data_IF_922842638256
#
_entry.id   IF_922842638256
#
_cell.length_a   1.000
_cell.length_b   1.000
_cell.length_c   1.000
_cell.angle_alpha   90.00
_cell.angle_beta   90.00
_cell.angle_gamma   90.00
#
_symmetry.space_group_name_H-M   'P 1'
#
loop_
_entity.id
_entity.type
_entity.pdbx_description
1 polymer ?
#
# COMPACT_ATOMS: atom_id res chain seq x y z
N UNK A 1 1.11 68.38 -49.39
CA UNK A 1 0.37 68.97 -50.56
C UNK A 1 -0.57 70.05 -50.47
N UNK A 2 -0.35 70.79 -51.68
CA UNK A 2 0.35 72.41 -51.84
C UNK A 2 -1.42 72.46 -53.22
N UNK A 3 -2.28 73.66 -52.82
CA UNK A 3 -2.63 74.85 -53.29
C UNK A 3 -3.93 74.37 -53.34
N UNK A 4 -5.32 75.16 -53.61
CA UNK A 4 -5.43 76.68 -54.13
C UNK A 4 -5.91 77.45 -52.92
N UNK A 5 -5.49 78.59 -52.84
CA UNK A 5 -6.22 79.87 -52.26
C UNK A 5 -7.47 80.04 -54.06
N UNK A 6 -9.03 80.51 -53.91
CA UNK A 6 -9.30 81.09 -54.93
C UNK A 6 -10.41 82.32 -54.43
N UNK A 7 -9.55 83.57 -54.99
CA UNK A 7 -9.95 84.72 -55.37
C UNK A 7 -11.10 85.18 -55.23
N UNK A 8 -11.44 86.52 -54.30
CA UNK A 8 -12.89 87.39 -54.81
C UNK A 8 -13.30 87.57 -56.15
N UNK A 9 -14.67 87.90 -55.94
CA UNK A 9 -15.39 88.38 -56.72
C UNK A 9 -16.30 89.20 -56.11
N UNK A 10 -16.01 90.56 -56.31
CA UNK A 10 -17.03 91.56 -55.73
C UNK A 10 -18.66 91.00 -56.72
N UNK A 11 -19.36 90.95 -56.47
CA UNK A 11 -20.97 91.18 -56.70
C UNK A 11 -21.79 92.27 -56.19
N UNK A 12 -21.54 93.76 -55.98
CA UNK A 12 -22.23 94.73 -56.06
C UNK A 12 -23.76 94.04 -56.47
N UNK A 13 -24.75 94.08 -55.86
CA UNK A 13 -25.94 94.70 -56.65
C UNK A 13 -27.37 94.92 -55.50
N UNK A 14 -27.39 96.42 -55.73
CA UNK A 14 -28.29 96.81 -54.64
C UNK A 14 -29.63 96.14 -54.81
N UNK A 15 -30.61 95.97 -53.89
CA UNK A 15 -31.73 95.77 -54.16
C UNK A 15 -32.87 96.38 -52.94
N UNK A 16 -33.12 97.56 -52.70
CA UNK A 16 -33.90 98.03 -51.27
C UNK A 16 -35.26 97.60 -51.92
N UNK A 17 -36.14 97.10 -51.12
CA UNK A 17 -37.57 96.62 -50.28
C UNK A 17 -37.89 95.75 -49.69
N UNK A 18 -37.88 95.98 -48.07
CA UNK A 18 -38.15 95.81 -46.64
C UNK A 18 -39.59 95.05 -46.96
N UNK A 19 -40.23 93.68 -47.08
CA UNK A 19 -40.92 93.23 -46.42
C UNK A 19 -40.64 92.33 -45.36
N UNK A 20 -41.13 92.80 -43.95
CA UNK A 20 -40.36 91.88 -43.08
C UNK A 20 -41.66 91.02 -42.62
N UNK A 21 -41.09 89.69 -42.98
CA UNK A 21 -42.19 88.72 -42.54
C UNK A 21 -41.38 87.43 -42.54
N UNK A 22 -40.07 87.21 -41.90
CA UNK A 22 -39.44 85.95 -41.85
C UNK A 22 -38.78 85.44 -40.49
N UNK A 23 -38.85 85.53 -39.69
CA UNK A 23 -38.78 85.65 -38.21
C UNK A 23 -38.87 84.28 -37.49
N UNK A 24 -39.59 83.49 -38.61
CA UNK A 24 -39.77 82.17 -37.56
C UNK A 24 -39.20 80.88 -37.72
N UNK A 25 -37.99 80.78 -38.80
CA UNK A 25 -37.25 79.71 -39.04
C UNK A 25 -35.51 79.40 -38.58
N UNK A 26 -35.57 80.77 -38.18
CA UNK A 26 -34.27 81.18 -37.04
C UNK A 26 -34.14 80.10 -35.66
N UNK A 27 -35.59 79.86 -34.72
CA UNK A 27 -35.69 79.11 -33.80
C UNK A 27 -35.60 77.25 -34.19
N UNK A 28 -36.52 77.11 -35.12
CA UNK A 28 -35.91 75.45 -35.58
C UNK A 28 -34.66 75.22 -35.63
N UNK A 29 -33.99 76.12 -35.88
CA UNK A 29 -32.48 75.80 -36.61
C UNK A 29 -31.44 75.58 -34.84
N UNK A 30 -31.57 77.08 -34.51
CA UNK A 30 -31.28 76.98 -32.88
C UNK A 30 -31.95 76.02 -32.21
N UNK A 31 -32.91 74.61 -32.11
CA UNK A 31 -33.52 73.97 -31.45
C UNK A 31 -33.02 72.37 -31.90
N UNK A 32 -32.77 72.69 -33.39
CA UNK A 32 -31.53 71.94 -34.16
C UNK A 32 -30.53 71.21 -33.24
N UNK A 33 -30.03 72.40 -33.30
CA UNK A 33 -28.43 72.54 -32.70
C UNK A 33 -28.33 71.96 -31.06
N UNK A 34 -29.05 72.67 -30.89
CA UNK A 34 -29.58 72.55 -29.28
C UNK A 34 -29.23 70.56 -28.83
N UNK A 35 -30.36 70.39 -29.97
CA UNK A 35 -30.41 68.60 -29.75
C UNK A 35 -29.17 68.07 -30.20
N UNK A 36 -28.85 68.49 -31.36
CA UNK A 36 -27.56 67.75 -31.69
C UNK A 36 -26.32 68.07 -30.44
N UNK A 37 -26.26 68.74 -30.13
CA UNK A 37 -25.07 68.95 -28.71
C UNK A 37 -25.49 68.28 -27.98
N UNK A 38 -26.88 67.96 -27.14
CA UNK A 38 -27.33 67.77 -26.12
C UNK A 38 -26.87 65.97 -26.52
N UNK A 39 -27.35 65.01 -27.48
CA UNK A 39 -26.74 64.36 -28.20
C UNK A 39 -25.23 64.21 -28.15
N UNK A 40 -24.32 64.76 -28.53
CA UNK A 40 -23.03 64.52 -28.33
C UNK A 40 -22.86 64.37 -27.29
N UNK A 41 -23.21 65.34 -25.98
CA UNK A 41 -22.53 65.52 -25.04
C UNK A 41 -22.94 64.14 -24.18
N UNK A 42 -23.99 63.57 -24.40
CA UNK A 42 -24.61 62.07 -24.20
C UNK A 42 -23.86 60.84 -24.86
N UNK A 43 -23.56 61.42 -25.87
CA UNK A 43 -22.25 60.21 -26.61
C UNK A 43 -21.22 59.90 -25.72
N UNK A 44 -20.54 61.65 -25.43
CA UNK A 44 -19.14 61.60 -25.15
C UNK A 44 -19.09 61.07 -23.71
N UNK A 45 -20.01 61.08 -22.78
CA UNK A 45 -19.93 60.89 -21.20
C UNK A 45 -20.39 58.94 -21.71
N UNK A 46 -21.05 58.35 -22.32
CA UNK A 46 -21.42 56.99 -22.19
C UNK A 46 -19.73 56.67 -23.18
N UNK A 47 -19.32 57.25 -23.93
CA UNK A 47 -17.71 56.72 -24.53
C UNK A 47 -16.62 56.75 -23.57
N UNK A 48 -17.10 57.76 -22.32
CA UNK A 48 -16.28 57.64 -21.27
C UNK A 48 -16.34 56.41 -20.33
N UNK A 49 -17.76 56.13 -20.37
CA UNK A 49 -18.06 55.21 -19.10
C UNK A 49 -17.75 53.64 -19.69
N UNK A 50 -17.62 53.31 -21.23
CA UNK A 50 -17.30 52.19 -21.94
C UNK A 50 -15.44 52.10 -21.83
N UNK A 51 -15.20 53.33 -21.82
CA UNK A 51 -13.95 53.49 -21.65
C UNK A 51 -13.26 52.76 -20.12
N UNK A 52 -13.90 52.99 -18.87
CA UNK A 52 -13.83 52.60 -17.69
C UNK A 52 -14.03 51.58 -17.64
N UNK A 53 -15.02 50.91 -18.73
CA UNK A 53 -15.71 49.10 -18.17
C UNK A 53 -14.48 48.82 -18.98
N UNK A 54 -13.84 49.03 -20.22
CA UNK A 54 -12.56 48.03 -20.61
C UNK A 54 -11.85 47.85 -20.13
N UNK A 55 -11.64 49.37 -19.25
CA UNK A 55 -9.83 48.86 -18.35
C UNK A 55 -10.22 47.76 -17.55
N UNK A 56 -11.66 48.23 -16.54
CA UNK A 56 -11.82 47.35 -15.65
C UNK A 56 -11.71 45.70 -16.09
N UNK A 57 -12.18 45.65 -16.80
CA UNK A 57 -12.03 44.07 -18.39
C UNK A 57 -10.91 43.62 -18.40
N UNK A 58 -10.32 44.33 -18.89
CA UNK A 58 -9.06 44.14 -19.19
C UNK A 58 -7.87 43.54 -17.55
N UNK A 59 -8.34 44.25 -16.13
CA UNK A 59 -7.72 44.16 -15.55
C UNK A 59 -7.60 42.95 -14.68
N UNK A 60 -9.39 42.37 -14.78
CA UNK A 60 -10.07 41.21 -14.25
C UNK A 60 -9.59 40.05 -15.27
N UNK A 61 -9.57 40.43 -16.76
CA UNK A 61 -8.86 39.15 -17.63
C UNK A 61 -7.58 38.91 -17.02
N UNK A 62 -6.47 39.82 -17.35
CA UNK A 62 -5.11 39.82 -16.48
C UNK A 62 -4.63 38.82 -15.55
N UNK A 63 -5.60 39.23 -14.83
CA UNK A 63 -6.12 38.32 -13.42
C UNK A 63 -6.31 36.56 -13.58
N UNK A 64 -7.12 36.87 -13.74
CA UNK A 64 -7.35 35.33 -14.58
C UNK A 64 -6.54 34.46 -15.76
N UNK A 65 -6.20 35.15 -16.33
CA UNK A 65 -4.99 34.77 -17.20
C UNK A 65 -3.81 34.13 -16.32
N UNK A 66 -3.26 34.86 -15.02
CA UNK A 66 -2.21 34.91 -13.95
C UNK A 66 -2.66 33.40 -13.10
N UNK A 67 -4.19 33.61 -12.89
CA UNK A 67 -4.48 32.61 -12.24
C UNK A 67 -4.48 30.95 -13.11
N UNK A 68 -5.15 31.05 -14.38
CA UNK A 68 -5.19 30.16 -15.18
C UNK A 68 -3.93 29.17 -15.18
N UNK A 69 -2.74 30.57 -15.34
CA UNK A 69 -1.65 29.77 -15.81
C UNK A 69 -0.74 29.12 -14.47
N UNK A 70 -1.15 29.58 -13.48
CA UNK A 70 -0.73 28.83 -11.95
C UNK A 70 -1.44 27.04 -11.82
N UNK A 71 -2.81 27.40 -11.81
CA UNK A 71 -3.24 26.03 -12.14
C UNK A 71 -2.54 25.51 -13.24
N UNK A 72 -2.45 25.43 -14.03
CA UNK A 72 -1.86 24.62 -15.11
C UNK A 72 -0.57 24.32 -15.06
N UNK A 73 0.40 25.05 -13.95
CA UNK A 73 1.14 24.38 -13.34
C UNK A 73 1.06 23.17 -12.18
N UNK A 74 0.36 23.83 -11.57
CA UNK A 74 -0.38 22.26 -10.58
C UNK A 74 -1.06 21.62 -10.92
N UNK A 75 -1.79 21.27 -12.01
CA UNK A 75 -1.66 20.64 -12.38
C UNK A 75 -0.81 19.49 -13.27
N UNK A 76 0.08 20.05 -13.68
CA UNK A 76 1.34 19.02 -14.59
C UNK A 76 2.35 18.81 -13.57
N UNK A 77 2.34 19.32 -12.14
CA UNK A 77 3.02 18.53 -11.08
C UNK A 77 1.91 17.48 -10.62
N UNK A 78 1.02 17.62 -10.42
CA UNK A 78 -0.11 16.68 -9.99
C UNK A 78 -0.11 15.56 -11.24
N UNK A 79 0.20 15.96 -12.37
CA UNK A 79 0.09 14.64 -13.19
C UNK A 79 1.67 13.63 -13.33
N UNK A 80 2.53 14.46 -13.07
CA UNK A 80 3.45 13.66 -12.73
C UNK A 80 3.57 12.81 -11.61
N UNK A 81 3.11 13.21 -10.29
CA UNK A 81 3.02 12.42 -9.15
C UNK A 81 2.08 11.19 -9.40
N UNK A 82 0.98 11.41 -10.52
CA UNK A 82 -0.24 10.41 -10.60
C UNK A 82 0.19 9.20 -11.22
N UNK A 83 1.67 9.55 -12.55
CA UNK A 83 2.64 8.85 -12.76
C UNK A 83 3.40 8.14 -12.18
N UNK A 84 3.85 8.54 -10.92
CA UNK A 84 4.52 7.87 -9.97
C UNK A 84 3.55 6.98 -9.43
N UNK A 85 2.40 7.04 -8.77
CA UNK A 85 1.29 6.58 -8.28
C UNK A 85 1.13 4.95 -9.11
N UNK A 86 0.89 5.13 -10.26
CA UNK A 86 1.06 4.17 -11.26
C UNK A 86 2.24 3.34 -11.41
N UNK A 87 3.25 4.12 -11.07
CA UNK A 87 4.15 2.98 -11.07
C UNK A 87 4.53 1.63 -9.74
N UNK A 88 3.87 2.78 -8.60
CA UNK A 88 3.87 1.82 -6.91
C UNK A 88 2.68 0.49 -6.84
N UNK A 89 1.81 1.10 -7.63
CA UNK A 89 0.38 0.24 -8.05
C UNK A 89 0.74 -1.27 -9.16
N UNK A 90 2.09 -0.81 -9.68
CA UNK A 90 1.97 -2.11 -10.86
C UNK A 90 3.45 -2.77 -9.87
N UNK A 91 3.93 -1.96 -9.09
CA UNK A 91 4.93 -2.59 -8.48
C UNK A 91 4.32 -3.76 -7.19
N UNK A 92 3.15 -3.18 -6.84
CA UNK A 92 2.08 -3.68 -5.60
C UNK A 92 1.67 -4.97 -6.31
N UNK A 93 0.88 -5.13 -7.68
CA UNK A 93 0.34 -5.77 -8.42
C UNK A 93 2.08 -7.27 -8.39
N UNK A 94 2.64 -6.98 -8.77
CA UNK A 94 3.68 -8.04 -8.62
C UNK A 94 4.61 -8.46 -7.53
N UNK A 95 3.99 -7.87 -6.71
CA UNK A 95 5.05 -8.32 -5.32
C UNK A 95 3.97 -9.47 -4.81
N UNK A 96 2.22 -9.04 -5.09
CA UNK A 96 1.32 -9.87 -4.87
C UNK A 96 1.35 -11.16 -5.85
N UNK A 97 1.44 -11.06 -6.99
CA UNK A 97 1.70 -12.11 -7.56
C UNK A 97 2.94 -13.03 -7.16
N UNK A 98 4.53 -12.28 -6.43
CA UNK A 98 5.11 -13.23 -6.01
C UNK A 98 5.05 -14.07 -4.84
N UNK A 99 4.18 -12.77 -3.87
CA UNK A 99 3.35 -13.61 -3.18
C UNK A 99 2.27 -15.10 -2.89
N UNK A 100 2.02 -14.88 -4.08
CA UNK A 100 0.66 -15.89 -4.18
C UNK A 100 1.72 -16.93 -4.50
N UNK A 101 2.84 -16.92 -5.85
CA UNK A 101 3.97 -17.94 -6.04
C UNK A 101 4.40 -18.38 -5.12
N UNK A 102 4.81 -18.22 -3.83
CA UNK A 102 5.89 -18.61 -2.44
C UNK A 102 4.57 -19.13 -1.95
N UNK A 103 3.46 -18.81 -2.08
CA UNK A 103 2.67 -19.47 -1.08
C UNK A 103 2.38 -20.98 -1.42
N UNK A 104 2.14 -20.84 -2.69
CA UNK A 104 1.89 -22.23 -3.71
C UNK A 104 2.51 -23.29 -3.88
N UNK A 105 4.30 -22.66 -3.46
CA UNK A 105 5.29 -23.27 -3.68
C UNK A 105 5.55 -23.81 -1.98
N UNK A 106 5.25 -23.29 -0.93
CA UNK A 106 4.72 -23.81 0.51
C UNK A 106 4.10 -24.75 0.74
N UNK A 107 2.64 -24.59 0.06
CA UNK A 107 1.84 -25.72 -0.04
C UNK A 107 2.29 -27.19 -0.52
N UNK A 108 2.98 -26.59 -1.77
CA UNK A 108 4.00 -28.07 -2.43
C UNK A 108 4.38 -28.58 -1.55
N UNK A 109 5.59 -28.16 -1.20
CA UNK A 109 6.53 -28.58 0.35
C UNK A 109 6.05 -29.12 1.56
N UNK A 110 4.96 -28.47 2.11
CA UNK A 110 4.14 -29.03 2.71
C UNK A 110 3.90 -30.81 2.70
N UNK A 111 3.01 -30.81 1.32
CA UNK A 111 2.29 -31.94 1.13
C UNK A 111 3.13 -33.28 0.86
N UNK A 112 4.32 -32.45 0.31
CA UNK A 112 5.39 -33.04 -0.21
C UNK A 112 6.25 -34.18 1.18
N UNK A 113 6.30 -32.93 1.81
CA UNK A 113 6.64 -33.26 3.84
C UNK A 113 6.15 -34.48 4.22
N UNK A 114 4.11 -34.12 4.18
CA UNK A 114 3.71 -35.06 4.81
C UNK A 114 3.65 -36.62 4.19
N UNK A 115 3.46 -36.40 2.85
CA UNK A 115 3.70 -37.81 1.88
C UNK A 115 4.81 -38.59 2.12
N UNK A 116 6.03 -37.72 2.19
CA UNK A 116 7.44 -38.53 2.68
C UNK A 116 7.31 -39.25 3.63
N UNK A 117 6.58 -38.32 5.03
CA UNK A 117 6.53 -38.74 6.36
C UNK A 117 5.22 -40.18 6.34
N UNK A 118 4.63 -39.91 5.17
CA UNK A 118 3.45 -40.87 5.28
C UNK A 118 4.25 -42.65 4.41
N UNK A 119 5.03 -41.87 3.46
CA UNK A 119 5.90 -43.13 3.31
C UNK A 119 6.77 -43.77 4.00
N UNK A 120 7.32 -42.82 4.67
CA UNK A 120 8.54 -43.57 5.76
C UNK A 120 7.95 -44.13 6.96
N UNK A 121 7.13 -43.52 7.34
CA UNK A 121 5.95 -44.84 8.24
C UNK A 121 5.45 -45.94 7.74
N UNK A 122 5.17 -45.76 6.39
CA UNK A 122 4.49 -46.91 5.92
C UNK A 122 5.70 -48.23 5.72
N UNK A 123 7.03 -47.50 5.35
CA UNK A 123 8.39 -48.15 4.96
C UNK A 123 8.99 -49.04 6.63
N UNK A 124 9.01 -48.23 7.27
CA UNK A 124 9.18 -48.40 8.79
C UNK A 124 7.71 -49.41 9.39
N UNK A 125 6.45 -49.09 9.05
CA UNK A 125 5.61 -50.15 9.53
C UNK A 125 6.10 -51.73 8.59
N UNK A 126 6.03 -51.85 7.07
CA UNK A 126 6.06 -52.59 6.41
C UNK A 126 7.51 -53.61 7.00
N UNK A 127 8.61 -52.79 7.49
CA UNK A 127 9.51 -53.80 7.97
C UNK A 127 9.02 -54.21 9.28
N UNK A 128 8.46 -53.53 9.85
CA UNK A 128 7.50 -53.89 11.31
C UNK A 128 6.93 -55.06 11.32
N UNK A 129 5.81 -55.04 10.28
CA UNK A 129 5.18 -55.96 9.78
C UNK A 129 5.81 -57.52 9.34
N UNK A 130 6.94 -57.34 8.71
CA UNK A 130 7.83 -58.34 8.44
C UNK A 130 8.31 -59.06 9.52
N UNK A 131 8.90 -58.26 10.12
CA UNK A 131 9.34 -58.42 11.38
C UNK A 131 8.26 -59.18 12.42
N UNK A 132 6.70 -58.84 12.56
CA UNK A 132 5.51 -59.68 13.25
C UNK A 132 5.52 -60.72 12.87
N UNK A 133 5.38 -60.90 11.35
CA UNK A 133 4.95 -62.58 10.76
C UNK A 133 5.79 -63.44 10.78
N UNK A 134 7.14 -63.10 11.02
CA UNK A 134 8.20 -64.46 10.97
C UNK A 134 8.19 -64.81 12.65
N UNK A 135 8.03 -63.82 13.47
CA UNK A 135 8.11 -63.85 14.86
C UNK A 135 7.26 -64.44 15.92
N UNK A 136 6.30 -64.91 15.48
CA UNK A 136 4.98 -65.21 16.31
C UNK A 136 5.09 -67.01 16.35
N UNK A 137 6.16 -67.37 16.24
CA UNK A 137 6.57 -68.49 17.29
C UNK A 137 6.92 -68.11 18.32
N UNK A 138 5.77 -68.71 19.39
CA UNK A 138 6.62 -68.70 20.41
C UNK A 138 7.73 -69.54 21.11
N UNK A 139 8.95 -68.86 20.31
CA UNK A 139 10.28 -68.86 20.82
C UNK A 139 10.32 -68.28 22.21
N UNK A 140 10.13 -69.18 23.48
CA UNK A 140 10.69 -68.46 24.52
C UNK A 140 12.29 -68.50 24.06
N UNK A 141 12.81 -67.24 23.83
CA UNK A 141 13.94 -66.77 23.41
C UNK A 141 14.62 -66.38 24.73
N UNK A 142 15.48 -67.45 25.43
CA UNK A 142 16.61 -67.40 26.34
C UNK A 142 17.29 -67.01 25.69
N UNK A 143 17.62 -65.98 24.95
CA UNK A 143 18.85 -64.99 24.23
C UNK A 143 18.72 -63.79 23.90
N UNK A 144 18.72 -62.99 25.50
CA UNK A 144 19.76 -62.15 25.31
C UNK A 144 20.13 -61.92 26.94
N UNK A 145 20.12 -62.20 27.71
CA UNK A 145 20.70 -62.32 28.89
C UNK A 145 22.10 -63.14 29.55
N UNK A 146 22.24 -64.43 28.43
CA UNK A 146 23.82 -64.62 28.41
C UNK A 146 24.44 -63.60 27.91
N UNK A 147 24.89 -62.57 28.73
CA UNK A 147 26.03 -61.58 28.08
C UNK A 147 27.41 -61.97 27.93
N UNK A 148 27.71 -61.79 26.75
CA UNK A 148 29.11 -62.58 26.75
C UNK A 148 29.66 -61.65 28.21
N UNK A 149 30.46 -62.55 28.89
CA UNK A 149 31.34 -61.77 29.45
C UNK A 149 32.61 -61.22 28.94
N UNK A 150 32.85 -61.78 27.67
CA UNK A 150 34.38 -60.24 27.49
C UNK A 150 34.05 -59.73 26.56
N UNK A 151 32.68 -58.77 26.82
CA UNK A 151 32.38 -58.01 26.29
C UNK A 151 32.15 -56.67 27.37
N UNK A 152 32.97 -56.16 27.49
CA UNK A 152 33.18 -54.90 28.27
C UNK A 152 32.78 -54.03 27.98
N UNK A 153 31.36 -52.93 28.35
CA UNK A 153 31.20 -51.64 28.13
C UNK A 153 32.10 -50.45 28.12
N UNK A 154 32.76 -50.41 26.91
CA UNK A 154 33.47 -48.48 26.71
C UNK A 154 32.61 -47.47 27.50
N UNK A 155 31.70 -47.57 27.86
CA UNK A 155 30.67 -46.24 29.01
C UNK A 155 30.62 -46.55 30.57
N UNK A 156 30.18 -47.57 30.55
CA UNK A 156 29.55 -47.83 32.04
C UNK A 156 30.61 -49.10 32.37
N UNK A 157 31.66 -50.08 32.14
CA UNK A 157 32.33 -50.73 32.18
C UNK A 157 31.56 -52.56 32.60
N UNK A 158 30.50 -52.07 32.31
CA UNK A 158 29.56 -53.45 32.95
C UNK A 158 29.71 -54.10 31.92
N UNK A 159 29.73 -55.58 32.05
CA UNK A 159 29.92 -56.67 31.03
C UNK A 159 28.93 -57.36 29.99
N UNK A 160 28.81 -57.75 28.97
CA UNK A 160 27.57 -58.27 28.24
C UNK A 160 26.98 -57.41 27.11
N UNK A 161 27.34 -56.35 27.09
CA UNK A 161 27.19 -54.96 26.07
C UNK A 161 27.95 -54.04 25.65
N UNK A 162 28.04 -53.62 24.32
CA UNK A 162 28.45 -52.70 23.97
C UNK A 162 27.99 -51.08 24.12
N UNK A 163 28.82 -49.88 23.85
CA UNK A 163 28.75 -48.58 24.17
C UNK A 163 27.35 -47.99 23.29
N UNK A 164 26.84 -48.77 21.97
CA UNK A 164 25.80 -48.53 21.45
C UNK A 164 24.26 -49.50 22.02
N UNK A 165 23.83 -50.09 22.67
CA UNK A 165 23.59 -50.56 23.77
C UNK A 165 23.21 -50.82 25.41
N UNK A 166 24.22 -50.06 25.63
CA UNK A 166 24.50 -49.38 26.59
C UNK A 166 23.13 -48.17 27.48
N UNK A 167 22.25 -49.14 28.78
CA UNK A 167 21.74 -48.60 29.00
C UNK A 167 21.58 -47.53 29.81
N UNK A 168 22.79 -47.07 30.54
CA UNK A 168 23.01 -45.86 31.56
C UNK A 168 23.10 -44.34 30.30
N UNK A 169 24.46 -44.56 29.36
CA UNK A 169 23.47 -43.93 28.18
C UNK A 169 22.90 -43.54 27.41
N UNK A 170 22.23 -44.39 27.10
CA UNK A 170 20.53 -44.36 26.88
C UNK A 170 19.39 -43.30 27.73
N UNK A 171 20.23 -43.69 28.82
CA UNK A 171 19.09 -42.91 29.73
C UNK A 171 19.75 -41.57 30.05
N UNK A 172 20.81 -40.95 29.60
CA UNK A 172 21.23 -40.46 29.93
C UNK A 172 21.25 -38.91 28.69
N UNK A 173 21.33 -39.54 27.82
CA UNK A 173 20.28 -38.72 26.31
C UNK A 173 18.65 -38.47 26.12
N UNK A 174 18.13 -39.07 27.25
CA UNK A 174 16.58 -38.96 27.31
C UNK A 174 16.56 -38.10 28.77
N UNK A 175 17.42 -37.69 29.68
CA UNK A 175 17.39 -36.94 30.37
C UNK A 175 16.31 -37.78 31.85
N UNK A 176 16.58 -39.36 31.56
CA UNK A 176 16.02 -39.92 32.40
C UNK A 176 16.49 -40.15 33.64
N UNK A 177 16.71 -39.43 34.59
CA UNK A 177 17.52 -39.40 35.78
C UNK A 177 16.48 -40.50 37.04
N UNK A 178 15.75 -42.27 36.34
CA UNK A 178 15.35 -42.93 37.11
C UNK A 178 15.89 -44.61 36.58
N UNK A 179 16.66 -45.20 37.42
CA UNK A 179 16.93 -46.33 37.33
C UNK A 179 15.89 -47.41 37.62
N UNK A 180 16.04 -48.30 36.78
CA UNK A 180 14.78 -49.45 37.16
C UNK A 180 15.95 -50.40 38.44
N UNK A 181 15.23 -50.88 39.14
CA UNK A 181 15.88 -51.96 40.22
C UNK A 181 15.36 -52.87 40.16
N UNK A 182 15.69 -54.28 40.10
CA UNK A 182 15.22 -55.24 39.91
C UNK A 182 14.55 -55.66 41.30
N UNK A 183 13.55 -56.42 41.26
CA UNK A 183 12.62 -56.19 42.31
C UNK A 183 13.15 -57.19 43.63
N UNK A 184 13.83 -57.47 43.48
CA UNK A 184 14.89 -59.03 44.65
C UNK A 184 15.98 -58.49 45.13
N UNK A 185 16.69 -57.45 45.59
CA UNK A 185 17.22 -57.20 46.93
C UNK A 185 17.04 -55.82 47.17
N UNK A 186 18.01 -55.77 48.43
CA UNK A 186 17.31 -54.69 49.68
C UNK A 186 17.86 -53.06 49.17
N UNK A 187 16.62 -52.54 49.36
CA UNK A 187 16.51 -51.33 49.61
C UNK A 187 17.60 -50.66 49.25
N UNK A 188 17.79 -49.46 48.40
CA UNK A 188 18.97 -48.40 47.94
C UNK A 188 18.61 -47.49 48.78
N UNK A 189 19.30 -46.96 49.59
CA UNK A 189 19.59 -45.89 50.54
C UNK A 189 20.00 -44.53 49.65
N UNK A 190 18.71 -43.97 49.34
CA UNK A 190 19.09 -42.96 48.34
C UNK A 190 17.51 -42.13 47.77
N UNK A 191 17.39 -40.65 47.64
CA UNK A 191 16.48 -39.84 47.61
C UNK A 191 15.14 -40.32 46.72
N UNK A 192 14.00 -40.58 47.21
CA UNK A 192 12.90 -41.17 46.60
C UNK A 192 11.96 -39.64 46.62
N UNK A 193 11.95 -39.87 45.38
CA UNK A 193 10.87 -38.44 44.83
C UNK A 193 9.60 -38.88 45.04
N UNK A 194 9.13 -38.65 45.87
CA UNK A 194 7.01 -39.09 46.23
C UNK A 194 6.60 -37.89 45.43
N UNK A 195 5.38 -38.54 44.58
CA UNK A 195 4.66 -37.41 44.08
C UNK A 195 3.65 -37.20 44.85
N UNK A 196 3.59 -35.95 45.08
CA UNK A 196 2.44 -35.50 45.99
C UNK A 196 1.37 -34.85 45.07
N UNK A 197 -0.07 -35.25 45.32
CA UNK A 197 -0.75 -34.44 44.59
C UNK A 197 -0.70 -33.25 45.32
N UNK A 198 -0.80 -31.61 44.59
CA UNK A 198 -1.09 -30.75 45.03
C UNK A 198 -2.50 -30.33 45.11
N UNK A 199 -2.88 -30.32 46.96
CA UNK A 199 -4.45 -29.94 46.84
C UNK A 199 -4.57 -28.53 46.35
N UNK A 200 -5.18 -28.29 45.59
CA UNK A 200 -5.98 -27.27 45.56
C UNK A 200 -7.01 -26.94 46.60
N UNK A 201 -6.40 -25.84 47.80
CA UNK A 201 -7.74 -25.36 48.51
C UNK A 201 -8.12 -24.18 47.69
N UNK A 202 -9.33 -24.06 47.62
CA UNK A 202 -9.97 -22.96 47.17
C UNK A 202 -10.58 -22.51 48.27
N UNK A 203 -9.77 -21.07 49.06
CA UNK A 203 -10.41 -20.46 50.12
C UNK A 203 -11.20 -19.59 49.55
N UNK A 204 -12.80 -20.05 50.14
CA UNK A 204 -13.81 -18.93 49.61
C UNK A 204 -14.06 -18.52 51.15
N UNK A 205 -14.38 -17.21 51.38
CA UNK A 205 -14.77 -16.25 52.43
C UNK A 205 -13.12 -16.04 53.47
#
# INVERSE_FOLDING_TARGET
MAFMALGNNEVSSSCDSCDDSCDNDNDDVESFIFKMHECLKESYAKNKELKIKINTLLSANSKLVHENNSLTKENDILKEKFVGKTKIMEEQASLKKRLDDLDDSLKKKKENVFENKRTRNMFLNKNFITFRKNDLCFVKSKSSFYGNKNIICNYCHQHGHIKKNCYVKRNEKLGINSIWVIKHVTNPIGPKKVWVPKVVTYLWM
#
